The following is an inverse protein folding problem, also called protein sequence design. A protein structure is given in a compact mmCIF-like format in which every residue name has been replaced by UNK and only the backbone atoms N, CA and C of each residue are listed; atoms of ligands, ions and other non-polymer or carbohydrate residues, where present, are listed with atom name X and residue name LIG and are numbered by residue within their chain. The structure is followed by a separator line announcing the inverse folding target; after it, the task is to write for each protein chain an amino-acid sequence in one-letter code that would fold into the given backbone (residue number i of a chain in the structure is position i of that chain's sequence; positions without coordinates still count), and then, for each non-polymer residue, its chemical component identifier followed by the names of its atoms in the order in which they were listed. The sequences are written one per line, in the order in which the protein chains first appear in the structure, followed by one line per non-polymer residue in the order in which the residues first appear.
data_IF_237145220843
#
_entry.id   IF_237145220843
#
_cell.length_a   1.000
_cell.length_b   1.000
_cell.length_c   1.000
_cell.angle_alpha   90.00
_cell.angle_beta   90.00
_cell.angle_gamma   90.00
#
_symmetry.space_group_name_H-M   'P 1'
#
loop_
_entity.id
_entity.type
_entity.pdbx_description
1 polymer ?
#
# COMPACT_ATOMS: atom_id res chain seq x y z
N UNK A 1 39.45 -15.62 -26.21
CA UNK A 1 38.63 -16.04 -25.26
C UNK A 1 38.18 -15.66 -24.83
N UNK A 2 36.62 -15.83 -24.13
CA UNK A 2 35.70 -14.85 -23.86
C UNK A 2 35.00 -14.98 -22.49
N UNK A 3 34.40 -13.85 -22.12
CA UNK A 3 34.05 -14.41 -20.75
C UNK A 3 33.07 -14.76 -20.41
N UNK A 4 31.64 -15.17 -21.34
CA UNK A 4 30.94 -16.67 -21.25
C UNK A 4 31.67 -17.90 -21.06
N UNK A 5 33.44 -17.95 -21.59
CA UNK A 5 33.98 -19.43 -21.48
C UNK A 5 34.34 -18.92 -20.19
N UNK A 6 34.66 -18.40 -19.12
CA UNK A 6 35.20 -18.01 -18.10
C UNK A 6 33.99 -17.96 -17.31
N UNK A 7 33.18 -17.84 -17.55
CA UNK A 7 31.44 -17.82 -16.73
C UNK A 7 31.10 -19.81 -16.63
N UNK A 8 31.37 -20.20 -18.02
CA UNK A 8 31.13 -21.73 -17.62
C UNK A 8 32.19 -22.29 -17.01
N UNK A 9 33.35 -21.97 -16.85
CA UNK A 9 34.29 -22.74 -16.20
C UNK A 9 34.17 -22.59 -14.61
N UNK A 10 33.27 -21.18 -13.99
CA UNK A 10 32.97 -20.69 -12.90
C UNK A 10 31.54 -21.86 -12.27
N UNK A 11 31.00 -22.02 -13.32
CA UNK A 11 29.20 -22.82 -13.24
C UNK A 11 29.80 -23.97 -12.61
N UNK A 12 30.77 -24.57 -13.28
CA UNK A 12 31.31 -26.37 -13.29
C UNK A 12 32.29 -26.73 -11.93
N UNK A 13 32.99 -25.32 -11.66
CA UNK A 13 33.95 -25.74 -10.53
C UNK A 13 34.43 -24.66 -9.82
N UNK A 14 33.59 -23.32 -9.57
CA UNK A 14 33.26 -22.23 -8.63
C UNK A 14 32.40 -22.65 -7.12
N UNK A 15 31.82 -23.55 -7.50
CA UNK A 15 30.93 -24.00 -6.07
C UNK A 15 29.75 -23.37 -6.20
N UNK A 16 28.80 -23.29 -4.70
CA UNK A 16 27.30 -22.43 -4.90
C UNK A 16 27.79 -20.66 -5.29
N UNK A 17 28.43 -20.54 -4.45
CA UNK A 17 28.54 -18.58 -4.86
C UNK A 17 29.37 -18.51 -5.81
N UNK A 18 30.21 -18.98 -6.37
CA UNK A 18 30.74 -18.39 -7.21
C UNK A 18 29.71 -18.84 -8.89
N UNK A 19 28.97 -19.86 -8.40
CA UNK A 19 28.39 -20.22 -10.07
C UNK A 19 27.38 -19.51 -10.09
N UNK A 20 26.73 -18.13 -9.07
CA UNK A 20 25.75 -17.38 -9.90
C UNK A 20 26.74 -16.21 -10.64
N UNK A 21 28.17 -15.97 -9.96
CA UNK A 21 28.76 -15.04 -10.98
C UNK A 21 29.09 -15.79 -12.15
N UNK A 22 29.32 -16.82 -12.43
CA UNK A 22 29.81 -17.97 -13.83
C UNK A 22 28.18 -17.77 -14.71
N UNK A 23 27.10 -17.63 -14.29
CA UNK A 23 25.46 -17.12 -14.47
C UNK A 23 25.48 -16.12 -14.94
N UNK A 24 26.15 -15.41 -14.57
CA UNK A 24 25.90 -13.55 -14.62
C UNK A 24 26.96 -12.99 -16.26
N UNK A 25 27.84 -13.74 -16.33
CA UNK A 25 28.82 -14.10 -17.32
C UNK A 25 28.52 -14.44 -18.46
N UNK A 26 27.41 -15.58 -18.50
CA UNK A 26 26.77 -16.07 -19.38
C UNK A 26 25.62 -15.68 -19.83
N UNK A 27 25.29 -14.97 -19.03
CA UNK A 27 23.99 -14.20 -19.22
C UNK A 27 23.78 -13.44 -20.85
N UNK A 28 22.26 -13.08 -21.26
CA UNK A 28 22.22 -12.41 -22.29
C UNK A 28 22.10 -10.71 -21.88
N UNK A 29 21.81 -10.64 -20.70
CA UNK A 29 21.72 -8.88 -20.38
C UNK A 29 23.28 -8.45 -19.79
N UNK A 30 23.55 -7.14 -20.98
CA UNK A 30 24.56 -6.89 -20.93
C UNK A 30 25.10 -6.06 -19.42
N UNK A 31 24.54 -5.84 -18.19
CA UNK A 31 24.25 -4.78 -16.98
C UNK A 31 24.77 -5.90 -16.06
N UNK A 32 24.31 -7.42 -16.52
CA UNK A 32 24.40 -8.09 -15.62
C UNK A 32 26.10 -9.05 -15.85
N UNK A 33 26.15 -9.12 -17.18
CA UNK A 33 27.71 -9.55 -17.52
C UNK A 33 28.86 -9.24 -17.35
N UNK A 34 28.57 -7.63 -17.09
CA UNK A 34 29.82 -6.00 -16.83
C UNK A 34 29.65 -6.52 -15.37
N UNK A 35 28.61 -6.34 -14.35
CA UNK A 35 28.56 -7.12 -12.93
C UNK A 35 29.57 -8.31 -12.84
N UNK A 36 29.13 -9.10 -13.36
CA UNK A 36 30.04 -10.53 -13.47
C UNK A 36 31.44 -10.10 -13.59
N UNK A 37 31.95 -9.55 -14.70
CA UNK A 37 33.22 -9.54 -15.04
C UNK A 37 33.86 -8.70 -14.11
N UNK A 38 33.15 -7.57 -13.64
CA UNK A 38 33.59 -6.67 -12.13
C UNK A 38 34.17 -7.76 -11.06
N UNK A 39 33.28 -8.54 -10.70
CA UNK A 39 33.86 -9.21 -9.84
C UNK A 39 34.55 -10.76 -9.68
N UNK A 40 35.06 -10.79 -11.01
CA UNK A 40 35.60 -11.52 -11.59
C UNK A 40 37.25 -10.92 -11.76
N UNK A 41 37.32 -9.93 -11.80
CA UNK A 41 38.04 -8.73 -11.94
C UNK A 41 38.62 -8.23 -10.88
N UNK A 42 37.71 -8.28 -9.82
CA UNK A 42 38.47 -8.31 -8.27
C UNK A 42 38.71 -9.03 -7.86
N UNK A 43 38.11 -10.54 -8.05
CA UNK A 43 39.03 -11.56 -7.35
C UNK A 43 40.34 -11.81 -7.96
N UNK A 44 40.29 -11.55 -9.18
CA UNK A 44 41.66 -12.14 -10.05
C UNK A 44 42.68 -10.66 -10.53
N UNK A 45 42.15 -9.48 -10.25
CA UNK A 45 43.02 -8.85 -10.19
C UNK A 45 43.51 -8.52 -11.75
N UNK A 46 42.97 -9.01 -12.70
CA UNK A 46 42.96 -8.32 -14.02
C UNK A 46 41.78 -8.34 -15.08
N UNK A 47 41.59 -7.35 -15.78
CA UNK A 47 40.03 -7.25 -16.87
C UNK A 47 40.49 -8.09 -18.08
N UNK A 48 41.61 -9.05 -18.30
CA UNK A 48 41.42 -9.65 -19.28
C UNK A 48 40.84 -11.40 -19.35
N UNK A 49 39.90 -11.85 -19.82
CA UNK A 49 39.29 -13.19 -20.09
C UNK A 49 40.02 -14.56 -19.66
N UNK A 50 41.27 -14.41 -20.81
CA UNK A 50 42.57 -15.27 -20.25
C UNK A 50 43.55 -15.40 -19.23
N UNK A 51 43.48 -14.05 -18.88
CA UNK A 51 44.25 -14.31 -17.70
C UNK A 51 43.99 -14.38 -16.16
N UNK A 52 42.11 -14.25 -16.29
CA UNK A 52 41.41 -14.15 -15.15
C UNK A 52 41.51 -15.59 -15.05
N UNK A 53 40.81 -16.40 -16.57
CA UNK A 53 40.54 -18.04 -16.46
C UNK A 53 41.86 -18.72 -15.76
N UNK A 54 42.82 -18.23 -16.07
CA UNK A 54 44.12 -18.97 -15.99
C UNK A 54 44.68 -18.92 -14.27
N UNK A 55 44.18 -17.62 -13.70
CA UNK A 55 44.42 -17.18 -12.21
C UNK A 55 43.20 -18.63 -11.49
N UNK A 56 42.42 -18.03 -11.63
CA UNK A 56 40.95 -18.91 -11.23
C UNK A 56 41.53 -20.49 -11.39
N UNK A 57 42.03 -20.95 -12.40
CA UNK A 57 42.45 -21.94 -12.39
C UNK A 57 43.82 -22.97 -11.62
N UNK A 58 44.99 -22.14 -11.51
CA UNK A 58 46.22 -21.47 -11.17
C UNK A 58 45.90 -22.07 -9.50
N UNK A 59 44.95 -20.67 -9.02
CA UNK A 59 45.10 -20.31 -7.89
C UNK A 59 43.63 -20.42 -7.01
N UNK A 60 43.88 -21.30 -6.16
CA UNK A 60 42.63 -21.50 -5.22
C UNK A 60 41.72 -20.58 -4.42
N UNK A 61 43.06 -19.38 -4.17
CA UNK A 61 42.55 -18.24 -3.42
C UNK A 61 41.64 -17.57 -4.33
N UNK A 62 41.95 -17.49 -5.51
CA UNK A 62 41.26 -16.40 -6.28
C UNK A 62 39.56 -17.11 -6.15
N UNK A 63 39.26 -18.14 -6.42
CA UNK A 63 38.25 -18.89 -6.58
C UNK A 63 36.94 -18.39 -4.97
N UNK A 64 38.26 -18.85 -3.66
CA UNK A 64 37.78 -18.24 -2.73
C UNK A 64 37.06 -16.76 -2.40
N UNK A 65 38.26 -16.09 -3.06
CA UNK A 65 38.28 -14.33 -2.94
C UNK A 65 36.88 -14.40 -4.32
N UNK A 66 36.75 -14.73 -4.94
CA UNK A 66 35.41 -14.90 -6.00
C UNK A 66 34.24 -15.26 -5.01
N UNK A 67 33.98 -16.32 -4.38
CA UNK A 67 33.15 -16.37 -3.57
C UNK A 67 32.71 -15.28 -2.39
N UNK A 68 33.85 -14.90 -1.48
CA UNK A 68 33.88 -14.43 -0.57
C UNK A 68 33.15 -12.88 -0.96
N UNK A 69 33.18 -12.32 -2.47
CA UNK A 69 32.95 -11.31 -3.31
C UNK A 69 31.25 -11.51 -3.11
N UNK A 70 31.26 -12.58 -4.04
CA UNK A 70 29.57 -12.94 -4.27
C UNK A 70 28.65 -13.16 -3.00
N UNK A 71 29.01 -13.61 -2.28
CA UNK A 71 28.34 -13.51 -0.39
C UNK A 71 28.37 -11.52 -0.28
N UNK A 72 29.09 -11.00 -0.13
CA UNK A 72 29.18 -9.53 -0.08
C UNK A 72 28.07 -9.05 -0.86
N UNK A 73 28.27 -9.12 -1.87
CA UNK A 73 27.32 -8.73 -2.94
C UNK A 73 26.05 -9.32 -2.50
N UNK A 74 25.40 -10.25 -2.37
CA UNK A 74 24.31 -11.12 -1.96
C UNK A 74 23.86 -10.30 -0.76
N UNK A 75 24.94 -10.15 0.24
CA UNK A 75 24.31 -9.53 1.77
C UNK A 75 23.55 -7.96 1.16
N UNK A 76 24.86 -7.40 0.78
CA UNK A 76 24.50 -5.82 0.12
C UNK A 76 22.91 -5.95 -0.79
N UNK A 77 22.96 -6.58 -1.63
CA UNK A 77 21.84 -6.59 -2.43
C UNK A 77 20.35 -6.99 -1.10
N UNK A 78 20.24 -8.12 -0.25
CA UNK A 78 19.24 -8.07 0.32
C UNK A 78 19.02 -7.09 1.29
N UNK A 79 20.32 -6.48 1.82
CA UNK A 79 19.95 -5.68 2.65
C UNK A 79 19.27 -4.14 2.25
N UNK A 80 19.75 -3.78 0.87
CA UNK A 80 18.80 -2.39 -0.46
C UNK A 80 17.87 -3.46 -0.03
N UNK A 81 17.36 -4.04 -0.73
CA UNK A 81 15.78 -4.52 -0.90
C UNK A 81 15.22 -4.67 0.57
N UNK A 82 15.36 -4.85 1.81
CA UNK A 82 14.99 -4.45 2.97
C UNK A 82 14.56 -3.24 3.69
N UNK A 83 15.79 -2.23 2.73
CA UNK A 83 15.87 -0.92 2.84
C UNK A 83 15.10 -0.01 1.99
N UNK A 84 14.70 -0.68 0.72
CA UNK A 84 13.75 0.04 -0.15
C UNK A 84 12.07 -0.44 0.42
N UNK A 85 11.92 -1.76 0.58
CA UNK A 85 10.86 -2.37 1.11
C UNK A 85 10.24 -1.63 2.51
N UNK A 86 11.28 -1.03 3.90
CA UNK A 86 10.78 -0.64 4.89
C UNK A 86 10.15 0.86 3.88
N UNK A 87 11.32 1.34 3.20
CA UNK A 87 11.17 3.04 2.94
C UNK A 87 9.61 2.66 2.27
N UNK A 88 9.28 2.20 1.41
CA UNK A 88 7.85 1.83 1.11
C UNK A 88 6.82 1.59 2.06
N UNK A 89 6.87 0.56 2.96
CA UNK A 89 6.02 0.60 4.17
C UNK A 89 6.02 1.46 4.91
N UNK A 90 7.12 2.59 4.94
CA UNK A 90 6.89 3.74 5.90
C UNK A 90 5.98 4.78 5.02
N UNK A 91 6.36 4.99 3.93
CA UNK A 91 5.57 6.25 3.03
C UNK A 91 4.07 5.82 2.90
N UNK A 92 3.63 4.49 2.72
CA UNK A 92 2.00 3.93 2.84
C UNK A 92 1.57 4.06 3.87
N UNK A 93 2.33 3.75 5.21
CA UNK A 93 1.51 4.18 6.82
C UNK A 93 1.57 5.76 7.07
N UNK A 94 2.35 6.84 6.54
CA UNK A 94 2.54 7.81 6.26
C UNK A 94 1.50 8.81 5.44
N UNK A 95 1.07 8.05 4.31
CA UNK A 95 -0.45 8.76 3.71
C UNK A 95 -1.68 7.92 4.38
N UNK A 96 -1.50 7.17 5.03
CA UNK A 96 -2.58 6.49 5.30
C UNK A 96 -2.94 6.83 6.97
N UNK A 97 -1.97 8.09 7.36
CA UNK A 97 -1.84 8.40 8.85
C UNK A 97 -2.54 9.69 8.37
N UNK A 98 -2.24 10.51 7.47
CA UNK A 98 -2.41 12.00 6.83
C UNK A 98 -3.78 11.91 6.20
N UNK A 99 -4.67 10.33 5.63
CA UNK A 99 -6.11 10.49 5.26
C UNK A 99 -6.68 10.43 6.38
N UNK A 100 -6.23 9.32 7.59
CA UNK A 100 -7.11 9.61 8.42
C UNK A 100 -7.30 10.46 9.16
N UNK A 101 -6.56 11.12 9.50
CA UNK A 101 -6.63 13.16 10.65
C UNK A 101 -7.13 13.68 9.24
N UNK A 102 -7.49 13.55 8.40
CA UNK A 102 -8.00 14.77 7.32
C UNK A 102 -9.03 14.06 7.41
N UNK A 103 -9.49 13.13 7.51
CA UNK A 103 -11.00 12.44 7.90
C UNK A 103 -11.53 12.88 9.11
N UNK A 104 -10.67 12.78 10.11
CA UNK A 104 -10.59 12.83 12.01
C UNK A 104 -11.18 14.63 11.66
N UNK A 105 -10.07 15.31 11.15
CA UNK A 105 -10.35 16.74 10.91
C UNK A 105 -11.68 17.22 10.12
N UNK A 106 -11.90 16.53 9.13
CA UNK A 106 -13.72 16.55 8.42
C UNK A 106 -14.50 16.38 9.41
N UNK A 107 -14.71 15.47 10.57
CA UNK A 107 -15.59 14.71 11.21
C UNK A 107 -15.70 15.85 12.47
N UNK A 108 -14.43 15.99 12.76
CA UNK A 108 -14.00 17.05 13.87
C UNK A 108 -15.07 18.45 13.63
N UNK A 109 -14.71 18.97 12.10
CA UNK A 109 -15.54 19.93 11.74
C UNK A 109 -17.51 19.72 11.34
N UNK A 110 -17.51 19.35 12.26
CA UNK A 110 -18.92 19.35 12.76
C UNK A 110 -19.05 21.13 13.09
N UNK A 111 -19.20 21.60 12.09
CA UNK A 111 -19.83 22.89 11.93
C UNK A 111 -21.01 23.08 13.19
N UNK A 112 -21.01 23.59 14.15
CA UNK A 112 -21.98 24.20 14.63
C UNK A 112 -23.28 24.38 14.45
N UNK A 113 -23.52 25.32 12.71
CA UNK A 113 -24.39 25.73 12.52
C UNK A 113 -24.57 24.75 11.24
N UNK A 114 -24.13 23.68 10.90
CA UNK A 114 -25.01 22.57 10.31
C UNK A 114 -25.65 21.68 10.89
N UNK A 115 -25.14 21.56 12.17
CA UNK A 115 -25.67 20.54 13.16
C UNK A 115 -26.67 21.04 14.19
N UNK A 116 -27.43 22.66 13.94
CA UNK A 116 -28.95 23.31 14.08
C UNK A 116 -29.01 23.57 12.79
N UNK A 117 -28.56 23.76 11.96
CA UNK A 117 -29.75 23.99 10.31
C UNK A 117 -30.04 23.19 9.92
N UNK A 118 -30.03 21.24 10.25
CA UNK A 118 -30.31 19.97 9.84
C UNK A 118 -31.76 19.84 10.82
N UNK A 119 -32.08 20.15 11.88
CA UNK A 119 -33.06 20.22 12.63
C UNK A 119 -33.47 21.40 12.45
N UNK A 120 -33.31 22.40 12.07
CA UNK A 120 -33.63 23.55 12.05
C UNK A 120 -35.13 23.44 10.82
N UNK A 121 -34.49 23.70 10.30
CA UNK A 121 -35.33 23.36 8.26
C UNK A 121 -36.73 22.82 8.58
N UNK A 122 -36.02 21.26 9.11
CA UNK A 122 -37.39 20.19 9.39
C UNK A 122 -38.23 20.73 10.24
N UNK A 123 -38.22 21.21 11.06
CA UNK A 123 -38.82 21.71 12.33
C UNK A 123 -39.70 23.08 11.63
N UNK A 124 -38.84 23.85 10.96
CA UNK A 124 -39.23 25.42 10.29
C UNK A 124 -40.35 24.81 8.94
N UNK A 125 -40.26 23.80 8.49
CA UNK A 125 -41.41 23.17 7.74
C UNK A 125 -42.21 22.74 8.01
N UNK A 126 -42.24 22.00 9.41
CA UNK A 126 -43.25 21.78 9.78
C UNK A 126 -43.73 22.90 10.88
N UNK A 127 -43.94 23.65 11.29
CA UNK A 127 -44.36 25.05 11.38
C UNK A 127 -45.16 25.86 10.52
N UNK A 128 -44.51 25.84 9.40
CA UNK A 128 -44.85 26.50 7.69
C UNK A 128 -46.41 25.72 7.78
N UNK A 129 -46.07 24.26 7.44
CA UNK A 129 -47.05 23.12 7.40
C UNK A 129 -48.14 23.63 8.16
N UNK A 130 -47.97 23.67 9.52
CA UNK A 130 -49.20 23.55 10.38
C UNK A 130 -49.65 25.13 10.12
N UNK A 131 -49.12 26.16 9.84
CA UNK A 131 -49.46 27.42 9.91
C UNK A 131 -50.46 27.57 8.64
N UNK A 132 -50.06 27.09 7.64
CA UNK A 132 -50.71 26.61 6.27
C UNK A 132 -52.41 26.10 6.44
N UNK A 133 -52.35 25.10 7.11
CA UNK A 133 -53.41 24.35 7.30
C UNK A 133 -54.76 25.00 7.99
N UNK A 134 -54.05 26.34 8.95
CA UNK A 134 -54.87 27.33 9.84
C UNK A 134 -55.39 28.39 9.47
N UNK A 135 -54.66 28.35 8.51
CA UNK A 135 -54.68 29.58 7.30
C UNK A 135 -55.20 29.93 5.94
N UNK A 136 -55.42 28.82 5.69
CA UNK A 136 -55.83 28.09 4.20
C UNK A 136 -57.50 27.58 4.66
N UNK A 137 -58.59 27.97 4.20
CA UNK A 137 -59.83 27.64 4.56
C UNK A 137 -60.37 25.82 3.92
N UNK A 138 -59.32 26.50 2.83
CA UNK A 138 -59.34 24.61 1.40
C UNK A 138 -58.00 24.57 1.20
N UNK A 139 -57.09 24.18 2.32
CA UNK A 139 -55.55 23.94 1.91
C UNK A 139 -55.26 22.37 0.82
N UNK A 140 -54.69 23.28 -0.26
CA UNK A 140 -54.04 22.02 -1.18
C UNK A 140 -53.42 21.01 -0.66
N UNK A 141 -53.71 19.63 -1.07
CA UNK A 141 -52.87 18.42 -0.69
C UNK A 141 -51.53 18.15 -0.95
N UNK A 142 -51.56 18.65 -2.34
CA UNK A 142 -49.84 18.38 -2.75
C UNK A 142 -48.80 19.86 -1.89
N UNK A 143 -49.41 20.94 -1.23
CA UNK A 143 -49.08 21.88 -0.67
C UNK A 143 -48.34 21.19 0.72
N UNK A 144 -49.51 20.80 1.14
CA UNK A 144 -49.26 20.10 2.59
C UNK A 144 -48.32 18.78 2.31
N UNK A 145 -48.10 17.96 1.06
CA UNK A 145 -47.64 16.98 1.33
C UNK A 145 -46.08 17.43 1.12
N UNK A 146 -45.84 18.65 0.04
CA UNK A 146 -44.66 19.31 0.38
C UNK A 146 -44.33 19.74 1.81
N UNK A 147 -44.67 20.12 2.18
CA UNK A 147 -44.57 20.77 3.50
C UNK A 147 -44.09 19.57 4.77
N UNK A 148 -44.92 19.06 4.71
CA UNK A 148 -44.83 17.77 5.54
C UNK A 148 -43.61 16.42 4.97
N UNK A 149 -42.70 16.56 4.25
CA UNK A 149 -41.93 15.44 3.68
C UNK A 149 -40.94 15.73 4.14
N UNK A 150 -40.33 17.28 4.41
CA UNK A 150 -38.50 16.85 5.05
C UNK A 150 -39.37 16.74 6.89
N UNK A 151 -39.72 17.54 7.55
CA UNK A 151 -40.30 16.67 8.59
C UNK A 151 -40.68 15.07 9.10
N UNK A 152 -41.39 14.34 8.11
CA UNK A 152 -41.29 13.41 7.74
C UNK A 152 -40.20 12.46 7.56
N UNK A 153 -39.09 12.66 6.47
CA UNK A 153 -38.02 11.85 6.68
C UNK A 153 -36.90 12.03 7.49
N UNK A 154 -37.09 13.90 8.35
CA UNK A 154 -35.96 13.35 9.14
C UNK A 154 -36.23 13.48 11.00
N UNK A 155 -38.00 13.49 11.44
CA UNK A 155 -38.48 12.71 12.66
C UNK A 155 -38.86 11.49 12.24
N UNK A 156 -39.36 10.72 11.31
CA UNK A 156 -39.76 9.37 10.65
C UNK A 156 -38.55 8.59 10.73
N UNK A 157 -37.58 9.03 9.84
CA UNK A 157 -36.72 7.68 9.49
C UNK A 157 -36.06 7.52 10.78
N UNK A 158 -35.48 8.71 11.68
CA UNK A 158 -35.04 8.97 12.83
C UNK A 158 -35.55 7.78 13.96
N UNK A 159 -37.04 8.03 14.43
CA UNK A 159 -37.52 7.06 14.76
C UNK A 159 -37.80 5.58 14.78
N UNK A 160 -37.67 5.36 13.61
CA UNK A 160 -37.77 4.19 13.01
C UNK A 160 -36.06 3.35 12.98
N UNK A 161 -35.04 4.26 12.73
CA UNK A 161 -34.03 3.84 13.37
C UNK A 161 -33.81 3.10 14.69
N UNK A 162 -34.15 4.12 15.34
CA UNK A 162 -34.40 3.83 17.18
C UNK A 162 -35.19 2.53 17.61
N UNK A 163 -36.13 2.76 17.03
CA UNK A 163 -37.04 1.24 17.21
C UNK A 163 -36.32 -0.33 16.83
N UNK A 164 -35.79 0.37 15.10
CA UNK A 164 -35.49 -0.65 14.73
C UNK A 164 -34.40 -1.97 15.69
N UNK A 165 -33.21 -0.58 16.18
CA UNK A 165 -32.29 -1.23 16.97
C UNK A 165 -32.91 -1.98 18.46
N UNK A 166 -33.97 -0.86 18.96
CA UNK A 166 -35.04 -1.46 20.21
C UNK A 166 -35.42 -3.44 20.01
N UNK A 167 -35.44 -2.99 18.78
CA UNK A 167 -36.33 -4.58 18.81
C UNK A 167 -34.99 -5.56 18.61
N UNK A 168 -34.17 -5.37 17.45
CA UNK A 168 -32.74 -6.11 17.50
C UNK A 168 -31.98 -6.45 18.74
N UNK A 169 -31.80 -5.30 19.65
CA UNK A 169 -31.26 -5.86 20.91
C UNK A 169 -32.30 -6.58 21.87
N UNK A 170 -33.84 -6.49 21.88
CA UNK A 170 -34.35 -7.56 22.73
C UNK A 170 -34.49 -8.76 21.66
N UNK A 171 -34.42 -8.68 20.85
CA UNK A 171 -34.19 -10.05 20.36
C UNK A 171 -32.36 -11.07 20.36
N UNK A 172 -31.34 -10.57 20.53
CA UNK A 172 -29.94 -10.42 20.61
C UNK A 172 -30.29 -10.73 22.88
N UNK A 173 -31.29 -10.84 23.60
CA UNK A 173 -31.18 -11.35 25.16
C UNK A 173 -32.00 -12.03 25.37
N UNK A 174 -32.62 -12.98 24.09
CA UNK A 174 -33.27 -14.24 24.48
C UNK A 174 -32.45 -15.85 24.12
N UNK A 175 -31.40 -15.44 24.33
CA UNK A 175 -29.88 -16.79 24.19
C UNK A 175 -28.85 -16.32 25.14
N UNK A 176 -29.41 -16.25 26.05
CA UNK A 176 -28.60 -16.65 27.21
C UNK A 176 -29.40 -17.77 28.16
#
# INVERSE_FOLDING_TARGET
MQWSDVGQWIKNNGGHGASLVGSLLTGNLPAAVASGIAMVSSATGTDSPEAALRELQSNPAAVIRLREISLEDDKSTRAHIEAMARAEMEDSQHAHHETQETIRGGDRASDRLIRWIRPGQSTLSLLAGIAYVWQAPAPDPYALTLLFSLPGAYFGLREFGKGAELLATRRGRRVS
#
